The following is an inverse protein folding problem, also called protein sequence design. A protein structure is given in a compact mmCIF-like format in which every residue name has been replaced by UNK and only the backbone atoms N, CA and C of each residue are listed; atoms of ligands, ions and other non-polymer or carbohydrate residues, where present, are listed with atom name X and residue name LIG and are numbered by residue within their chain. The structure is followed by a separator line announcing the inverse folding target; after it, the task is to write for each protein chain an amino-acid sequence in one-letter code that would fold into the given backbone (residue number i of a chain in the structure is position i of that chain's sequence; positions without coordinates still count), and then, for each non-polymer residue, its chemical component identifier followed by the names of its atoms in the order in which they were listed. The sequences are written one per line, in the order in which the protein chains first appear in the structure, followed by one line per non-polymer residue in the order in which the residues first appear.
data_IF_521189046715
#
_entry.id   IF_521189046715
#
_cell.length_a   1.000
_cell.length_b   1.000
_cell.length_c   1.000
_cell.angle_alpha   90.00
_cell.angle_beta   90.00
_cell.angle_gamma   90.00
#
_symmetry.space_group_name_H-M   'P 1'
#
loop_
_entity.id
_entity.type
_entity.pdbx_description
1 polymer ?
#
# COMPACT_ATOMS: atom_id res chain seq x y z
N UNK A 1 -8.01 34.38 -10.40
CA UNK A 1 -7.93 32.60 -10.75
C UNK A 1 -7.12 32.31 -9.30
N UNK A 2 -8.11 31.52 -8.48
CA UNK A 2 -7.51 31.33 -7.42
C UNK A 2 -8.07 29.32 -7.15
N UNK A 3 -7.41 28.78 -6.90
CA UNK A 3 -7.49 27.66 -6.73
C UNK A 3 -8.48 27.25 -5.79
N UNK A 4 -9.19 25.97 -5.86
CA UNK A 4 -10.30 25.72 -4.47
C UNK A 4 -9.46 25.61 -3.36
N UNK A 5 -9.71 25.67 -2.11
CA UNK A 5 -9.46 25.29 -1.30
C UNK A 5 -9.03 24.17 -0.75
N UNK A 6 -7.97 24.15 -0.43
CA UNK A 6 -6.58 23.00 -0.23
C UNK A 6 -6.09 22.58 -1.48
N UNK A 7 -5.59 23.45 -2.48
CA UNK A 7 -5.18 23.70 -3.51
C UNK A 7 -4.25 24.54 -3.63
N UNK A 8 -2.91 25.07 -4.41
CA UNK A 8 -1.96 25.32 -4.52
C UNK A 8 -1.21 25.91 -6.48
N UNK A 9 -0.81 26.81 -6.52
CA UNK A 9 -0.22 27.24 -7.66
C UNK A 9 0.83 26.08 -7.83
N UNK A 10 1.07 25.90 -8.83
CA UNK A 10 2.31 24.61 -8.93
C UNK A 10 2.53 24.91 -10.92
N UNK A 11 3.97 25.14 -10.89
CA UNK A 11 4.73 25.29 -12.23
C UNK A 11 5.10 27.08 -12.72
N UNK A 12 6.17 27.17 -13.45
CA UNK A 12 6.59 28.57 -13.67
C UNK A 12 5.74 29.73 -14.44
N UNK A 13 4.61 29.27 -14.74
CA UNK A 13 3.44 29.92 -15.46
C UNK A 13 2.00 29.66 -14.87
N UNK A 14 1.58 29.76 -13.36
CA UNK A 14 0.18 29.50 -12.51
C UNK A 14 -0.80 29.45 -13.72
N UNK A 15 -1.63 28.60 -13.86
CA UNK A 15 -2.95 28.14 -13.27
C UNK A 15 -2.78 26.53 -13.35
N UNK A 16 -2.02 25.62 -13.00
CA UNK A 16 -2.17 24.31 -12.61
C UNK A 16 -1.94 24.24 -10.72
N UNK A 17 -3.62 24.03 -10.20
CA UNK A 17 -3.45 24.01 -8.93
C UNK A 17 -3.16 22.69 -8.64
N UNK A 18 -2.18 22.27 -8.02
CA UNK A 18 -1.26 21.29 -6.90
C UNK A 18 -2.46 21.29 -5.36
N UNK A 19 -2.20 19.65 -5.57
CA UNK A 19 -3.14 19.40 -3.81
C UNK A 19 -2.22 19.74 -2.47
N UNK A 20 -2.61 20.27 -1.51
CA UNK A 20 -1.75 20.50 -0.88
C UNK A 20 -1.24 19.02 -0.14
N UNK A 21 -0.04 18.65 -0.43
CA UNK A 21 0.39 17.82 0.54
C UNK A 21 1.68 17.79 1.49
N UNK A 22 1.39 18.31 3.09
CA UNK A 22 2.30 17.72 3.99
C UNK A 22 2.66 16.27 4.17
N UNK A 23 3.76 16.53 3.16
CA UNK A 23 3.95 14.94 2.46
C UNK A 23 4.50 14.30 3.93
N UNK A 24 3.40 13.29 4.44
CA UNK A 24 4.05 11.93 5.76
C UNK A 24 3.91 10.92 5.14
N UNK A 25 3.08 10.74 4.27
CA UNK A 25 2.60 9.17 3.27
C UNK A 25 4.20 8.40 3.81
N UNK A 26 3.66 6.87 4.16
CA UNK A 26 4.86 6.30 4.71
C UNK A 26 4.87 5.03 3.56
N UNK A 27 5.73 4.03 3.27
CA UNK A 27 5.89 3.00 2.47
C UNK A 27 5.37 3.35 1.12
N UNK A 28 5.83 3.93 0.39
CA UNK A 28 5.21 4.49 -0.88
C UNK A 28 4.18 4.66 -1.15
N UNK A 29 3.12 5.34 -0.14
CA UNK A 29 1.73 6.09 -0.44
C UNK A 29 2.10 7.58 -1.05
N UNK A 30 0.66 7.76 -1.77
CA UNK A 30 0.86 8.71 -2.36
C UNK A 30 0.00 9.65 -2.00
N UNK A 31 -0.05 10.84 -1.84
CA UNK A 31 -0.68 12.19 -1.52
C UNK A 31 -1.60 12.64 -2.04
N UNK A 32 -2.69 12.55 -1.47
CA UNK A 32 -3.75 13.03 -2.36
C UNK A 32 -4.98 13.70 -2.14
N UNK A 33 -4.95 14.08 -0.91
CA UNK A 33 -5.61 15.50 0.02
C UNK A 33 -4.86 15.91 1.03
N UNK A 34 -5.20 17.11 2.11
CA UNK A 34 -4.53 17.13 2.83
C UNK A 34 -4.13 16.74 3.70
N UNK A 35 -3.02 16.08 4.00
CA UNK A 35 -2.78 14.78 5.02
C UNK A 35 -3.59 13.81 4.77
N UNK A 36 -3.97 13.17 3.54
CA UNK A 36 -4.79 12.61 2.92
C UNK A 36 -4.22 11.50 2.18
N UNK A 37 -3.24 10.26 2.63
CA UNK A 37 -2.91 8.99 1.91
C UNK A 37 -3.86 8.00 1.26
N UNK A 38 -3.21 7.88 -0.27
CA UNK A 38 -3.79 6.79 -0.52
C UNK A 38 -2.80 5.69 -0.49
N UNK A 39 -2.77 4.48 0.50
CA UNK A 39 -1.75 3.67 0.14
C UNK A 39 -1.71 2.61 -0.98
N UNK A 40 -0.33 2.08 -1.23
CA UNK A 40 -0.16 1.11 -1.57
C UNK A 40 -0.92 -0.19 -1.52
N UNK A 41 -1.24 -1.43 -2.49
CA UNK A 41 -1.36 -2.66 -2.19
C UNK A 41 -0.83 -3.19 -0.61
N UNK A 42 -1.06 -3.98 0.38
CA UNK A 42 -0.30 -4.69 1.38
C UNK A 42 -0.19 -3.54 2.47
N UNK A 43 -0.62 -2.23 2.73
CA UNK A 43 -0.64 -1.45 3.92
C UNK A 43 -2.05 -0.55 4.02
N UNK A 44 -2.31 0.06 5.06
CA UNK A 44 -3.40 0.74 5.88
C UNK A 44 -2.92 1.65 6.78
N UNK A 45 -3.54 2.28 7.34
CA UNK A 45 -4.41 3.98 7.96
C UNK A 45 -3.62 4.82 7.44
N UNK A 46 -3.70 5.94 8.42
CA UNK A 46 -3.90 7.29 8.09
C UNK A 46 -2.85 7.70 7.51
N UNK A 47 -1.57 7.65 7.63
CA UNK A 47 -0.70 7.38 6.81
C UNK A 47 0.10 6.10 6.16
N UNK A 48 -0.63 5.61 6.06
CA UNK A 48 0.03 3.96 5.58
C UNK A 48 0.85 3.07 6.30
N UNK A 49 0.92 3.51 7.29
CA UNK A 49 2.02 2.67 8.69
C UNK A 49 1.28 1.71 8.70
N UNK A 50 0.42 0.91 8.54
CA UNK A 50 0.51 -0.37 9.21
C UNK A 50 0.42 -1.26 8.13
N UNK A 51 1.37 -2.47 7.97
CA UNK A 51 1.50 -3.52 7.52
C UNK A 51 -0.50 -4.12 7.31
N UNK A 52 -0.52 -5.01 6.24
CA UNK A 52 -2.09 -5.85 6.33
C UNK A 52 -1.66 -7.02 6.46
N UNK A 53 -2.08 -7.62 6.85
CA UNK A 53 -1.91 -9.16 7.13
C UNK A 53 -3.29 -9.71 6.30
N UNK A 54 -2.42 -10.44 5.18
CA UNK A 54 -2.92 -11.13 4.40
C UNK A 54 -3.39 -12.56 4.89
N UNK A 55 -2.84 -13.20 5.81
CA UNK A 55 -2.79 -14.16 5.73
C UNK A 55 -4.16 -14.62 7.15
N UNK A 56 -4.54 -13.56 7.79
CA UNK A 56 -5.89 -13.55 8.36
C UNK A 56 -7.34 -14.11 7.54
N UNK A 57 -7.25 -13.78 6.27
CA UNK A 57 -8.19 -13.89 5.45
C UNK A 57 -7.97 -15.44 4.74
N UNK A 58 -8.61 -16.34 5.24
CA UNK A 58 -8.55 -17.35 5.00
C UNK A 58 -6.86 -17.76 4.29
N UNK A 59 -6.25 -18.12 5.59
CA UNK A 59 -4.89 -18.25 4.97
C UNK A 59 -3.86 -17.78 4.28
N UNK A 60 -4.49 -16.44 3.64
CA UNK A 60 -3.62 -16.03 2.22
C UNK A 60 -4.16 -16.82 1.06
N UNK A 61 -4.91 -17.85 0.57
CA UNK A 61 -5.17 -18.97 -0.11
C UNK A 61 -3.62 -19.94 -0.41
N UNK A 62 -2.74 -20.15 1.23
CA UNK A 62 -1.88 -21.50 1.18
C UNK A 62 -2.41 -22.25 1.21
N UNK A 63 -1.74 -23.52 0.29
CA UNK A 63 -2.45 -24.79 0.95
C UNK A 63 -1.28 -25.56 2.62
N UNK A 64 -1.03 -25.00 2.74
CA UNK A 64 -0.08 -25.18 3.87
C UNK A 64 0.44 -23.71 4.78
N UNK A 65 1.63 -23.12 5.08
CA UNK A 65 1.70 -22.21 6.03
C UNK A 65 2.03 -20.76 5.05
N UNK A 66 1.11 -20.03 5.70
CA UNK A 66 0.67 -18.47 5.32
C UNK A 66 1.88 -17.89 6.44
N UNK A 67 2.90 -17.27 5.78
CA UNK A 67 3.59 -16.00 6.57
C UNK A 67 3.26 -14.75 5.67
N UNK A 68 2.73 -13.75 7.08
CA UNK A 68 2.75 -12.03 6.62
C UNK A 68 4.41 -11.85 6.08
N UNK A 69 4.40 -10.82 5.52
CA UNK A 69 5.64 -9.81 5.14
C UNK A 69 5.58 -8.58 4.98
N UNK A 70 6.23 -7.63 4.96
CA UNK A 70 5.86 -6.20 5.34
C UNK A 70 5.91 -6.22 3.72
N UNK A 71 4.29 -5.49 2.95
CA UNK A 71 3.65 -5.32 1.98
C UNK A 71 2.85 -6.01 1.29
N UNK A 72 2.95 -7.41 2.17
CA UNK A 72 2.21 -8.59 1.10
C UNK A 72 2.47 -9.85 2.09
N UNK A 73 2.81 -11.35 1.50
CA UNK A 73 2.83 -12.11 2.31
C UNK A 73 3.28 -13.56 1.11
N UNK A 74 3.35 -14.41 2.11
CA UNK A 74 4.37 -15.72 1.31
C UNK A 74 3.58 -16.86 1.75
N UNK A 75 3.90 -17.92 0.39
CA UNK A 75 3.17 -19.40 1.59
C UNK A 75 4.72 -20.12 1.52
N UNK A 76 4.96 -21.13 2.78
CA UNK A 76 5.56 -22.17 2.68
C UNK A 76 4.90 -23.77 2.89
N UNK A 77 6.20 -24.64 2.52
CA UNK A 77 5.62 -25.43 2.40
C UNK A 77 6.30 -26.45 3.31
N UNK A 78 5.59 -27.60 3.89
CA UNK A 78 6.34 -28.61 4.66
C UNK A 78 7.86 -28.80 4.54
N UNK A 79 8.50 -29.60 5.27
CA UNK A 79 9.83 -29.74 5.02
C UNK A 79 9.58 -31.09 3.91
N UNK A 80 9.98 -31.51 2.80
CA UNK A 80 10.01 -32.46 1.52
C UNK A 80 9.45 -32.00 0.40
N UNK A 81 8.67 -30.53 0.29
CA UNK A 81 8.03 -30.05 -0.70
C UNK A 81 8.24 -28.84 -1.13
N UNK A 82 8.15 -27.97 -2.10
CA UNK A 82 8.33 -27.45 -2.91
C UNK A 82 7.29 -26.25 -3.54
N UNK A 83 6.97 -25.14 -3.46
CA UNK A 83 5.85 -24.25 -3.03
C UNK A 83 5.80 -24.31 -5.18
N UNK A 84 4.86 -24.29 -5.24
CA UNK A 84 4.54 -24.56 -7.16
C UNK A 84 4.51 -23.20 -7.26
N UNK A 85 4.52 -22.99 -8.70
CA UNK A 85 4.94 -21.98 -9.61
C UNK A 85 3.76 -20.92 -8.85
N UNK A 86 2.53 -21.12 -9.35
CA UNK A 86 0.88 -20.42 -8.48
C UNK A 86 1.62 -19.62 -7.41
N UNK A 87 2.56 -19.82 -6.81
CA UNK A 87 3.15 -19.17 -4.83
C UNK A 87 1.99 -19.61 -3.80
N UNK A 88 1.07 -20.44 -3.88
CA UNK A 88 0.10 -20.89 -3.15
C UNK A 88 0.24 -22.08 -2.48
N UNK A 89 0.73 -23.29 -3.64
CA UNK A 89 0.26 -24.98 -3.44
C UNK A 89 1.28 -25.61 -3.17
N UNK A 90 1.84 -26.18 -2.78
CA UNK A 90 2.93 -27.37 -2.46
C UNK A 90 2.01 -28.50 -3.28
#
# INVERSE_FOLDING_TARGET
YQCCPGWFPSGDNCPICKVACLDNCLNGGSCVSNNTCLCVPGFTGSVCQTDVNECLPGNGNCSHTCVNTEGGWSCQCPEGFVLNKDGLTC
#
